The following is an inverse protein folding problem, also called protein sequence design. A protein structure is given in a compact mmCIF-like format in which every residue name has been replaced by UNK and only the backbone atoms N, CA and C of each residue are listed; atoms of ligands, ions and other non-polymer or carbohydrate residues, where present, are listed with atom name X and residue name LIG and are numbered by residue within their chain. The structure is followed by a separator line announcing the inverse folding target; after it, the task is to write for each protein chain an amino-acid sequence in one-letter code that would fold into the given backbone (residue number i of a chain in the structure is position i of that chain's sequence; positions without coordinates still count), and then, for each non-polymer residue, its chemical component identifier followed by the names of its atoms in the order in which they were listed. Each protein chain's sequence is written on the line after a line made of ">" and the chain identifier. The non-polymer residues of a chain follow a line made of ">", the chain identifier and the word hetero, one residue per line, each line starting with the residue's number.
data_IF_991171986276
#
_entry.id   IF_991171986276
#
_cell.length_a   1.000
_cell.length_b   1.000
_cell.length_c   1.000
_cell.angle_alpha   90.00
_cell.angle_beta   90.00
_cell.angle_gamma   90.00
#
_symmetry.space_group_name_H-M   'P 1'
#
loop_
_entity.id
_entity.type
_entity.pdbx_description
1 polymer ?
#
# COMPACT_ATOMS: atom_id res chain seq x y z
N UNK A 1 -4.96 0.60 29.11
CA UNK A 1 -4.56 1.86 28.26
C UNK A 1 -4.21 2.86 28.74
N UNK A 2 -3.84 3.94 29.05
CA UNK A 2 -4.16 5.36 29.74
C UNK A 2 -4.65 6.47 29.16
N UNK A 3 -5.81 6.72 29.19
CA UNK A 3 -6.79 8.14 28.52
C UNK A 3 -6.36 9.36 28.80
N UNK A 4 -6.04 10.39 28.33
CA UNK A 4 -5.81 11.45 28.51
C UNK A 4 -6.48 12.62 27.98
N UNK A 5 -7.19 13.51 28.47
CA UNK A 5 -8.06 14.70 27.49
C UNK A 5 -6.97 15.44 26.52
N UNK A 6 -7.39 15.94 25.60
CA UNK A 6 -6.21 17.16 24.83
C UNK A 6 -7.60 18.37 25.13
N UNK A 7 -7.19 19.01 25.58
CA UNK A 7 -7.35 20.96 25.74
C UNK A 7 -7.91 21.61 24.40
N UNK A 8 -6.59 21.27 23.86
CA UNK A 8 -6.77 22.31 22.53
C UNK A 8 -6.16 21.27 21.05
N UNK A 9 -6.92 22.37 20.27
CA UNK A 9 -6.96 22.00 18.94
C UNK A 9 -5.76 21.77 18.26
N UNK A 10 -4.60 22.95 18.45
CA UNK A 10 -3.47 22.42 18.48
C UNK A 10 -2.55 21.55 18.95
N UNK A 11 -2.96 20.78 19.73
CA UNK A 11 -2.12 19.75 20.67
C UNK A 11 -2.86 18.22 19.98
N UNK A 12 -4.36 18.42 19.95
CA UNK A 12 -4.60 17.18 19.20
C UNK A 12 -4.22 17.45 17.98
N UNK A 13 -4.18 18.10 16.80
CA UNK A 13 -3.46 18.16 15.43
C UNK A 13 -1.69 17.67 15.54
N UNK A 14 -1.03 18.62 16.82
CA UNK A 14 0.60 17.88 16.96
C UNK A 14 0.51 16.46 16.71
N UNK A 15 -0.38 15.54 17.70
CA UNK A 15 -0.32 14.99 18.72
C UNK A 15 -0.66 13.79 17.40
N UNK A 16 -1.83 13.97 16.39
CA UNK A 16 -2.28 13.51 15.25
C UNK A 16 -1.06 13.16 13.87
N UNK A 17 -0.24 14.18 14.13
CA UNK A 17 0.69 14.50 13.38
C UNK A 17 2.21 13.36 13.34
N UNK A 18 2.45 13.87 14.80
CA UNK A 18 3.12 12.87 15.56
C UNK A 18 3.39 11.31 15.29
N UNK A 19 2.21 11.34 15.91
CA UNK A 19 1.49 9.56 15.81
C UNK A 19 1.25 9.32 14.12
N UNK A 20 0.95 9.89 13.53
CA UNK A 20 1.04 9.16 11.82
C UNK A 20 2.16 9.23 11.54
N UNK A 21 2.71 10.27 11.51
CA UNK A 21 4.24 9.80 11.19
C UNK A 21 5.24 8.93 11.49
N UNK A 22 4.77 8.66 13.21
CA UNK A 22 5.70 7.45 13.50
C UNK A 22 5.12 5.82 13.05
N UNK A 23 3.47 5.99 12.78
CA UNK A 23 2.72 4.86 12.24
C UNK A 23 3.30 4.39 10.74
N UNK A 24 3.42 5.66 10.33
CA UNK A 24 3.46 5.30 8.44
C UNK A 24 5.53 5.15 8.23
N UNK A 25 6.31 5.33 9.16
CA UNK A 25 7.97 5.34 9.47
C UNK A 25 7.69 3.49 8.65
N UNK A 26 8.18 3.75 7.59
CA UNK A 26 8.45 2.55 7.07
C UNK A 26 9.10 1.72 8.21
N UNK A 27 8.68 0.36 8.87
CA UNK A 27 9.48 -0.97 9.70
C UNK A 27 10.38 -1.24 8.78
N UNK A 28 10.73 -1.01 7.88
CA UNK A 28 12.01 -1.92 7.22
C UNK A 28 12.69 -1.09 6.34
N UNK A 29 13.79 -1.01 6.15
CA UNK A 29 14.43 -0.14 5.13
C UNK A 29 14.80 -1.14 3.66
N UNK A 30 14.26 -0.17 2.77
CA UNK A 30 14.21 -0.68 1.39
C UNK A 30 15.37 -1.49 1.08
N UNK A 31 16.62 -1.82 1.18
CA UNK A 31 17.62 -2.39 1.27
C UNK A 31 17.71 -3.97 1.89
N UNK A 32 17.40 -3.69 3.19
CA UNK A 32 16.65 -4.63 4.08
C UNK A 32 15.84 -5.74 3.44
N UNK A 33 14.60 -5.41 2.76
CA UNK A 33 13.30 -5.92 2.08
C UNK A 33 14.12 -6.59 1.06
N UNK A 34 15.14 -5.63 -0.26
CA UNK A 34 15.57 -6.39 -0.79
C UNK A 34 17.02 -7.91 -0.66
N UNK A 35 17.63 -7.86 0.62
CA UNK A 35 18.05 -8.98 0.69
C UNK A 35 17.75 -9.81 1.51
N UNK A 36 16.57 -10.16 1.99
CA UNK A 36 15.12 -10.77 2.60
C UNK A 36 14.76 -11.19 1.55
N UNK A 37 14.27 -10.60 0.46
CA UNK A 37 14.05 -11.21 -0.78
C UNK A 37 14.99 -11.99 -1.67
N UNK A 38 15.97 -11.66 -1.98
CA UNK A 38 17.15 -12.62 -2.28
C UNK A 38 17.26 -13.27 -1.63
N UNK A 39 16.90 -13.54 -0.37
CA UNK A 39 17.47 -14.55 0.51
C UNK A 39 16.23 -15.60 0.34
N UNK A 40 14.41 -15.63 -0.40
CA UNK A 40 13.55 -15.64 -0.39
C UNK A 40 13.34 -16.96 -1.34
N UNK A 41 14.69 -16.08 -2.82
CA UNK A 41 14.80 -16.36 -3.88
C UNK A 41 15.89 -18.00 -3.70
N UNK A 42 16.85 -17.39 -3.09
CA UNK A 42 18.35 -18.80 -2.80
C UNK A 42 17.43 -19.90 -2.13
N UNK A 43 16.42 -19.67 -1.42
CA UNK A 43 16.06 -20.76 -0.71
C UNK A 43 15.28 -21.44 -1.63
N UNK A 44 14.49 -21.40 -2.56
CA UNK A 44 13.76 -21.80 -3.65
C UNK A 44 15.06 -22.97 -4.28
N UNK A 45 16.25 -21.90 -4.72
CA UNK A 45 17.08 -22.80 -6.00
C UNK A 45 17.62 -23.84 -4.67
N UNK A 46 17.85 -23.74 -3.61
CA UNK A 46 18.25 -24.72 -2.53
C UNK A 46 17.41 -25.90 -2.53
N UNK A 47 16.31 -26.04 -2.32
CA UNK A 47 15.29 -26.86 -2.75
C UNK A 47 14.73 -27.65 -4.21
N UNK A 48 15.79 -28.56 -3.89
CA UNK A 48 15.86 -29.50 -4.95
C UNK A 48 14.90 -29.39 -6.13
N UNK A 49 14.67 -28.91 -7.33
CA UNK A 49 13.31 -28.90 -7.77
C UNK A 49 12.62 -30.11 -7.90
N UNK A 50 11.56 -30.51 -7.19
CA UNK A 50 11.05 -31.72 -7.43
C UNK A 50 10.37 -31.77 -8.45
N UNK A 51 10.68 -32.56 -9.56
CA UNK A 51 10.58 -32.94 -10.99
C UNK A 51 8.89 -32.96 -11.07
N UNK A 52 8.20 -31.84 -10.79
CA UNK A 52 6.63 -31.82 -10.91
C UNK A 52 6.31 -30.49 -12.12
N UNK A 53 5.28 -31.60 -12.94
CA UNK A 53 4.14 -30.61 -13.87
C UNK A 53 3.82 -29.68 -13.53
N UNK A 54 4.31 -28.75 -12.76
CA UNK A 54 3.80 -27.86 -12.27
C UNK A 54 3.56 -26.29 -13.26
N UNK A 55 2.86 -25.70 -13.65
CA UNK A 55 3.01 -24.57 -14.84
C UNK A 55 4.16 -22.89 -14.45
N UNK A 56 4.13 -22.69 -15.38
CA UNK A 56 4.96 -21.48 -15.09
C UNK A 56 4.68 -20.81 -13.96
N UNK A 57 3.36 -20.60 -14.38
CA UNK A 57 2.90 -19.30 -13.19
C UNK A 57 1.87 -19.54 -11.65
N UNK A 58 2.12 -21.25 -11.74
CA UNK A 58 2.04 -21.95 -10.52
C UNK A 58 3.68 -21.49 -9.71
N UNK A 59 4.63 -21.76 -10.06
CA UNK A 59 6.05 -21.46 -9.85
C UNK A 59 6.42 -20.17 -9.67
N UNK A 60 5.87 -19.39 -10.60
CA UNK A 60 6.12 -17.66 -10.18
C UNK A 60 5.22 -16.67 -8.82
N UNK A 61 3.78 -17.37 -8.68
CA UNK A 61 2.75 -17.20 -7.71
C UNK A 61 3.89 -18.13 -6.64
N UNK A 62 4.48 -19.24 -6.92
CA UNK A 62 5.14 -20.03 -5.68
C UNK A 62 6.39 -18.84 -4.97
N UNK A 63 7.49 -18.92 -6.21
CA UNK A 63 8.07 -17.83 -5.85
C UNK A 63 7.87 -15.97 -4.93
N UNK A 64 6.87 -15.68 -5.62
CA UNK A 64 6.51 -14.57 -5.24
C UNK A 64 5.81 -14.48 -3.74
N UNK A 65 5.37 -15.45 -3.18
CA UNK A 65 4.58 -15.83 -1.62
C UNK A 65 5.70 -16.44 -1.20
N UNK A 66 6.81 -17.13 -1.11
CA UNK A 66 8.22 -17.54 -0.24
C UNK A 66 8.82 -15.83 -0.05
N UNK A 67 8.87 -15.30 -0.83
CA UNK A 67 9.66 -14.01 -0.77
C UNK A 67 8.76 -12.79 0.22
N UNK A 68 7.78 -12.67 -0.41
CA UNK A 68 6.65 -12.12 0.89
C UNK A 68 6.72 -13.16 2.23
N UNK A 69 6.68 -13.65 2.67
CA UNK A 69 7.14 -15.07 3.83
C UNK A 69 7.73 -14.21 4.45
N UNK A 70 8.86 -13.81 3.54
CA UNK A 70 10.33 -14.26 4.23
C UNK A 70 10.53 -12.77 4.91
N UNK A 71 9.82 -11.79 3.79
CA UNK A 71 9.59 -10.72 4.29
C UNK A 71 9.30 -10.45 5.49
N UNK A 72 7.66 -10.90 5.72
CA UNK A 72 6.94 -11.07 6.68
C UNK A 72 7.19 -11.54 8.01
N UNK A 73 8.24 -12.71 7.72
CA UNK A 73 8.32 -13.00 8.88
C UNK A 73 9.56 -12.27 9.62
N UNK A 74 10.32 -11.60 9.29
CA UNK A 74 11.27 -10.35 9.46
C UNK A 74 10.63 -9.25 9.63
N UNK A 75 9.16 -8.65 9.74
CA UNK A 75 8.69 -7.70 10.10
C UNK A 75 8.35 -7.88 11.47
N UNK A 76 8.41 -6.76 12.33
CA UNK A 76 7.99 -6.59 13.61
C UNK A 76 6.88 -6.28 13.59
N UNK A 77 6.28 -6.82 14.54
CA UNK A 77 4.66 -6.40 14.79
C UNK A 77 4.86 -5.83 15.94
N UNK A 78 3.49 -4.76 16.77
CA UNK A 78 3.33 -4.58 18.30
C UNK A 78 2.96 -5.94 18.71
N UNK A 79 3.78 -5.49 19.91
CA UNK A 79 2.55 -6.74 21.19
C UNK A 79 1.07 -6.22 20.94
N UNK A 80 0.87 -4.94 20.81
CA UNK A 80 -0.72 -4.56 21.42
C UNK A 80 -1.54 -5.49 19.82
N UNK A 81 -1.25 -5.54 18.63
CA UNK A 81 -1.57 -5.66 17.33
C UNK A 81 -1.97 -7.43 17.67
N UNK A 82 -0.76 -7.99 17.94
CA UNK A 82 -1.04 -9.54 18.31
C UNK A 82 -1.74 -10.07 19.42
N UNK A 83 -1.85 -9.35 20.00
CA UNK A 83 -2.69 -9.31 21.52
C UNK A 83 -4.27 -9.48 21.06
N UNK A 84 -3.82 -8.06 20.33
CA UNK A 84 -5.57 -7.86 19.59
C UNK A 84 -6.37 -8.93 18.56
N UNK A 85 -5.35 -9.61 17.85
CA UNK A 85 -5.30 -10.73 17.17
C UNK A 85 -6.08 -11.68 17.80
N UNK A 86 -5.04 -12.37 18.97
CA UNK A 86 -5.07 -13.47 19.51
C UNK A 86 -6.77 -13.51 20.11
N UNK A 87 -7.01 -12.49 20.70
CA UNK A 87 -8.26 -11.82 21.66
C UNK A 87 -9.23 -11.80 20.71
N UNK A 88 -9.20 -12.09 19.19
CA UNK A 88 -10.16 -11.80 18.27
C UNK A 88 -10.85 -10.60 18.50
N UNK A 89 -10.45 -9.73 19.10
CA UNK A 89 -10.71 -8.15 19.28
C UNK A 89 -11.23 -7.49 17.77
N UNK A 90 -10.27 -7.92 16.61
CA UNK A 90 -10.35 -7.21 15.54
C UNK A 90 -9.06 -5.87 15.57
N UNK A 91 -8.96 -5.14 14.63
CA UNK A 91 -8.20 -4.06 14.10
C UNK A 91 -8.70 -3.33 13.11
N UNK A 92 -9.72 -3.21 13.04
CA UNK A 92 -10.54 -2.28 11.84
C UNK A 92 -11.69 -1.90 12.90
N UNK A 93 -12.26 -0.55 12.92
CA UNK A 93 -13.34 -0.12 13.78
C UNK A 93 -13.59 1.00 13.17
N UNK A 94 -14.71 0.53 12.15
CA UNK A 94 -15.47 1.92 11.23
C UNK A 94 -16.90 1.63 12.13
N UNK A 95 -17.29 3.14 11.89
CA UNK A 95 -18.80 3.48 11.84
C UNK A 95 -19.19 3.43 10.45
N UNK A 96 -19.07 3.55 9.66
CA UNK A 96 -19.04 4.13 7.95
C UNK A 96 -18.67 3.59 7.13
N UNK A 97 -18.90 3.33 6.01
CA UNK A 97 -18.70 2.67 4.76
C UNK A 97 -17.47 3.37 3.59
N UNK A 98 -16.84 3.35 3.32
CA UNK A 98 -15.80 4.18 2.45
C UNK A 98 -16.04 3.70 1.05
N UNK A 99 -15.73 4.39 0.12
CA UNK A 99 -15.49 4.19 -0.97
C UNK A 99 -13.98 4.72 -1.45
N UNK A 100 -13.14 3.36 -2.25
CA UNK A 100 -12.04 3.90 -3.10
C UNK A 100 -12.93 5.16 -4.27
N UNK A 101 -11.72 6.28 -3.98
CA UNK A 101 -11.52 6.75 -5.02
C UNK A 101 -10.12 6.85 -5.61
N UNK A 102 -10.42 6.22 -7.17
CA UNK A 102 -9.26 6.26 -7.48
C UNK A 102 -8.58 7.69 -8.45
N UNK A 103 -8.14 8.37 -7.57
CA UNK A 103 -7.57 9.52 -7.67
C UNK A 103 -7.16 9.67 -8.98
N UNK A 104 -5.77 9.16 -9.36
CA UNK A 104 -5.22 8.61 -10.67
C UNK A 104 -5.65 8.85 -11.84
N UNK A 105 -7.16 7.49 -11.51
CA UNK A 105 -8.18 7.58 -12.72
C UNK A 105 -8.81 8.44 -12.42
N UNK A 106 -9.39 9.52 -11.78
CA UNK A 106 -10.00 10.33 -12.28
C UNK A 106 -9.61 11.44 -12.78
N UNK A 107 -8.30 11.98 -12.03
CA UNK A 107 -7.36 12.87 -12.64
C UNK A 107 -6.98 12.73 -14.38
N UNK A 108 -6.60 11.60 -14.92
CA UNK A 108 -6.41 11.18 -16.19
C UNK A 108 -7.88 11.33 -17.43
N UNK A 109 -9.07 11.36 -16.70
CA UNK A 109 -9.63 11.39 -17.21
C UNK A 109 -10.57 12.85 -17.44
N UNK A 110 -10.04 13.84 -15.84
CA UNK A 110 -10.57 14.82 -16.57
C UNK A 110 -9.44 16.13 -17.30
N UNK A 111 -8.02 15.61 -16.98
CA UNK A 111 -6.99 15.85 -18.33
C UNK A 111 -7.35 15.37 -19.52
N UNK A 112 -8.12 14.40 -20.09
CA UNK A 112 -8.52 14.24 -21.42
C UNK A 112 -9.88 14.77 -21.64
N UNK A 113 -10.40 15.34 -20.63
CA UNK A 113 -11.55 16.35 -21.29
C UNK A 113 -11.30 17.81 -21.13
N UNK A 114 -10.48 17.96 -20.98
CA UNK A 114 -9.93 19.37 -20.34
C UNK A 114 -9.46 19.56 -22.08
N UNK A 115 -8.59 18.45 -21.91
CA UNK A 115 -8.05 18.67 -23.88
C UNK A 115 -8.79 18.62 -24.70
N UNK A 116 -9.77 17.93 -24.82
CA UNK A 116 -10.92 17.66 -25.63
C UNK A 116 -11.41 19.44 -25.56
N UNK A 117 -11.52 20.01 -24.97
CA UNK A 117 -12.13 21.30 -25.15
C UNK A 117 -11.87 22.27 -25.36
N UNK A 118 -10.32 22.24 -25.23
CA UNK A 118 -9.73 23.25 -25.63
C UNK A 118 -8.89 22.82 -26.99
N UNK A 119 -9.09 21.73 -27.88
CA UNK A 119 -9.00 21.62 -28.81
C UNK A 119 -10.47 22.01 -29.76
N UNK A 120 -11.63 22.10 -28.98
CA UNK A 120 -13.01 22.00 -30.28
C UNK A 120 -12.85 23.95 -29.89
N UNK A 121 -11.79 24.21 -28.78
CA UNK A 121 -12.27 25.92 -29.25
C UNK A 121 -11.23 26.62 -30.08
N UNK A 122 -9.92 25.88 -30.44
CA UNK A 122 -9.29 26.15 -30.89
C UNK A 122 -10.17 25.66 -32.32
N UNK A 123 -10.64 24.70 -32.61
CA UNK A 123 -11.29 24.89 -34.23
C UNK A 123 -12.29 25.97 -34.75
N UNK A 124 -13.05 26.16 -33.24
CA UNK A 124 -14.39 27.54 -33.65
C UNK A 124 -13.61 28.88 -34.02
N UNK A 125 -12.28 28.78 -33.33
CA UNK A 125 -11.34 30.24 -33.75
C UNK A 125 -10.39 29.99 -34.80
N UNK A 126 -10.48 28.68 -35.41
CA UNK A 126 -9.83 28.52 -36.70
C UNK A 126 -11.19 28.88 -38.27
N UNK A 127 -12.44 28.45 -37.70
CA UNK A 127 -13.41 28.58 -38.54
C UNK A 127 -14.15 30.20 -39.11
N UNK A 128 -13.61 30.81 -37.41
CA UNK A 128 -14.13 32.06 -37.56
C UNK A 128 -13.32 33.17 -38.34
N UNK A 129 -11.94 32.71 -38.93
CA UNK A 129 -11.04 33.41 -39.54
C UNK A 129 -11.20 33.31 -41.01
N UNK A 130 -11.49 33.09 -41.82
CA UNK A 130 -12.23 32.32 -42.96
C UNK A 130 -13.01 33.35 -43.38
#
# INVERSE_FOLDING_TARGET
>A
MDIKFIWAGSDAKAIVYYITNYVTKSSLAFYDMFALAQQGIKSIEQQQVTYGTESAVEKSRKLVLRCYNTIASHQEVSGVQVESYIMNYGDHYTTHTFRNIFLISIENYLQAEIMKVRLSEKDIDEEESD
#
